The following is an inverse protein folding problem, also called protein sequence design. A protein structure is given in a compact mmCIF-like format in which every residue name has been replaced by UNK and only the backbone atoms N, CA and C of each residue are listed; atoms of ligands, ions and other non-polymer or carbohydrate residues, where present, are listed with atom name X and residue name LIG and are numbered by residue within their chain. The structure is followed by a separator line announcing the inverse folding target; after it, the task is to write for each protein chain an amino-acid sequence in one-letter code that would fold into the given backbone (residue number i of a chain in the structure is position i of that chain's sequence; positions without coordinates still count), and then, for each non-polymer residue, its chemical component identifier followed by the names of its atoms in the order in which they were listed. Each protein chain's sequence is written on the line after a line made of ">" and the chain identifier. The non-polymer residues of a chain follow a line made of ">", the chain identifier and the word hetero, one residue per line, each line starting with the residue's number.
data_IF_314357549414
#
_entry.id   IF_314357549414
#
_cell.length_a   1.000
_cell.length_b   1.000
_cell.length_c   1.000
_cell.angle_alpha   90.00
_cell.angle_beta   90.00
_cell.angle_gamma   90.00
#
_symmetry.space_group_name_H-M   'P 1'
#
loop_
_entity.id
_entity.type
_entity.pdbx_description
1 polymer ?
#
# COMPACT_ATOMS: atom_id res chain seq x y z
N UNK A 1 16.28 -27.46 -9.99
CA UNK A 1 14.77 -27.16 -10.24
C UNK A 1 15.00 -25.98 -10.23
N UNK A 2 14.52 -24.98 -11.05
CA UNK A 2 13.78 -23.59 -10.89
C UNK A 2 12.21 -24.31 -10.81
N UNK A 3 11.92 -23.78 -9.61
CA UNK A 3 10.61 -24.06 -9.21
C UNK A 3 8.99 -23.56 -9.65
N UNK A 4 9.40 -22.42 -10.87
CA UNK A 4 8.22 -22.02 -11.20
C UNK A 4 7.75 -22.27 -12.45
N UNK A 5 6.68 -23.15 -12.45
CA UNK A 5 5.85 -23.79 -13.32
C UNK A 5 5.40 -22.45 -14.39
N UNK A 6 4.78 -21.75 -14.05
CA UNK A 6 4.16 -20.77 -15.12
C UNK A 6 5.25 -19.35 -14.72
N UNK A 7 6.36 -19.37 -15.53
CA UNK A 7 7.18 -18.53 -15.57
C UNK A 7 6.76 -16.88 -16.24
N UNK A 8 6.14 -17.29 -17.07
CA UNK A 8 4.95 -15.98 -17.71
C UNK A 8 3.98 -15.82 -17.32
N UNK A 9 3.27 -16.68 -16.07
CA UNK A 9 2.10 -15.90 -15.89
C UNK A 9 2.24 -15.26 -14.26
N UNK A 10 3.63 -15.80 -14.02
CA UNK A 10 4.38 -14.45 -13.08
C UNK A 10 4.79 -13.47 -13.00
N UNK A 11 5.35 -13.53 -14.64
CA UNK A 11 5.94 -12.46 -14.91
C UNK A 11 5.40 -11.33 -15.58
N UNK A 12 3.95 -11.61 -16.29
CA UNK A 12 2.78 -10.80 -16.34
C UNK A 12 1.95 -10.21 -15.78
N UNK A 13 1.96 -11.62 -14.55
CA UNK A 13 0.95 -10.48 -12.96
C UNK A 13 2.36 -10.21 -12.09
N UNK A 14 3.26 -10.06 -12.30
CA UNK A 14 4.24 -9.11 -11.47
C UNK A 14 4.82 -7.90 -11.88
N UNK A 15 4.57 -7.82 -13.33
CA UNK A 15 4.07 -6.64 -14.05
C UNK A 15 3.25 -5.41 -13.79
N UNK A 16 1.84 -6.50 -14.33
CA UNK A 16 0.68 -5.65 -13.78
C UNK A 16 0.27 -4.64 -12.75
N UNK A 17 1.07 -5.43 -11.50
CA UNK A 17 1.29 -5.18 -9.96
C UNK A 17 2.32 -3.95 -9.92
N UNK A 18 3.83 -4.19 -10.24
CA UNK A 18 4.50 -3.24 -10.35
C UNK A 18 4.13 -1.86 -11.05
N UNK A 19 3.25 -2.14 -12.54
CA UNK A 19 2.78 -0.76 -13.15
C UNK A 19 1.68 -0.08 -12.21
N UNK A 20 1.03 -0.57 -11.38
CA UNK A 20 -0.23 0.28 -10.86
C UNK A 20 0.85 1.00 -9.61
N UNK A 21 0.50 2.19 -9.70
CA UNK A 21 1.27 2.92 -8.18
C UNK A 21 0.18 2.35 -7.26
N UNK A 22 0.97 1.95 -6.18
CA UNK A 22 0.00 1.24 -5.09
C UNK A 22 -0.49 2.83 -4.24
N UNK A 23 -1.62 2.89 -3.03
CA UNK A 23 -2.24 3.78 -2.28
C UNK A 23 -1.27 4.53 -1.75
N UNK A 24 -0.08 3.99 -1.29
CA UNK A 24 0.69 4.55 -0.34
C UNK A 24 1.94 5.60 -1.51
N UNK A 25 2.13 5.30 -2.49
CA UNK A 25 2.64 5.89 -3.48
C UNK A 25 1.35 6.87 -3.78
N UNK A 26 0.33 7.36 -4.09
CA UNK A 26 -0.66 7.67 -4.13
C UNK A 26 -1.22 8.84 -2.97
N UNK A 27 -1.26 8.40 -1.94
CA UNK A 27 -1.32 9.22 -0.73
C UNK A 27 0.18 10.05 -0.39
N UNK A 28 1.76 9.68 -0.73
CA UNK A 28 2.59 10.24 -0.78
C UNK A 28 2.72 10.90 -1.85
N UNK A 29 2.03 10.89 -3.02
CA UNK A 29 2.22 12.28 -4.01
C UNK A 29 0.91 12.84 -3.86
N UNK A 30 -0.14 13.01 -3.24
CA UNK A 30 -0.97 13.32 -2.97
C UNK A 30 -0.79 14.70 -1.71
N UNK A 31 -0.29 14.28 -0.89
CA UNK A 31 0.40 14.92 0.42
C UNK A 31 1.59 15.94 0.07
N UNK A 32 2.26 15.37 -0.89
CA UNK A 32 3.83 16.26 -1.37
C UNK A 32 3.20 17.14 -2.48
N UNK A 33 2.65 16.99 -2.90
CA UNK A 33 1.70 18.12 -3.97
C UNK A 33 0.83 19.12 -3.31
N UNK A 34 -0.30 18.84 -2.07
CA UNK A 34 -0.78 19.61 -1.20
C UNK A 34 -0.40 20.35 -0.43
N UNK A 35 1.02 19.95 0.02
CA UNK A 35 1.52 20.49 1.10
C UNK A 35 3.21 20.65 1.33
N UNK A 36 3.88 20.19 -0.06
CA UNK A 36 5.00 20.62 -0.44
C UNK A 36 5.57 19.50 0.13
N UNK A 37 7.15 18.93 -0.54
CA UNK A 37 7.96 18.09 0.13
C UNK A 37 7.88 17.98 1.14
N UNK A 38 8.45 18.44 2.26
CA UNK A 38 8.34 18.55 3.89
C UNK A 38 6.96 17.54 4.20
N UNK A 39 5.98 17.39 3.72
CA UNK A 39 4.57 16.74 4.31
C UNK A 39 5.05 14.90 3.33
N UNK A 40 5.35 15.62 1.89
CA UNK A 40 5.82 14.38 1.70
C UNK A 40 6.65 12.91 2.39
N UNK A 41 7.77 13.69 2.19
CA UNK A 41 9.13 13.32 3.33
C UNK A 41 8.30 12.31 4.80
N UNK A 42 7.87 13.26 4.97
CA UNK A 42 7.05 12.51 6.72
C UNK A 42 6.21 11.75 6.57
N UNK A 43 5.15 12.01 5.40
CA UNK A 43 3.93 10.72 5.07
C UNK A 43 5.00 9.15 4.42
N UNK A 44 6.11 9.94 3.73
CA UNK A 44 6.96 8.56 3.20
C UNK A 44 7.92 7.64 4.61
N UNK A 45 8.24 8.34 6.07
CA UNK A 45 8.68 8.21 6.84
C UNK A 45 7.38 7.10 7.33
N UNK A 46 6.45 8.13 7.71
CA UNK A 46 5.06 7.12 8.34
C UNK A 46 5.00 5.66 8.37
N UNK A 47 5.06 5.81 6.85
CA UNK A 47 4.27 4.84 6.13
C UNK A 47 5.22 3.84 5.70
N UNK A 48 6.49 3.88 5.40
CA UNK A 48 7.80 3.18 5.75
C UNK A 48 7.78 2.05 7.36
N UNK A 49 8.06 2.94 8.11
CA UNK A 49 8.13 2.71 9.09
C UNK A 49 7.06 1.85 9.86
N UNK A 50 5.53 1.87 9.84
CA UNK A 50 4.69 1.06 9.61
C UNK A 50 4.50 -0.29 8.73
N UNK A 51 4.96 -0.12 8.17
CA UNK A 51 5.14 -1.36 7.15
C UNK A 51 6.18 -1.83 7.24
N UNK A 52 7.18 -1.68 7.94
CA UNK A 52 8.27 -2.43 8.59
C UNK A 52 7.74 -3.43 9.52
N UNK A 53 7.19 -2.59 10.68
CA UNK A 53 6.32 -3.31 11.52
C UNK A 53 5.10 -4.43 11.65
N UNK A 54 4.82 -3.99 10.36
CA UNK A 54 3.63 -4.37 9.46
C UNK A 54 4.56 -6.34 9.17
N UNK A 55 5.13 -5.74 7.99
CA UNK A 55 5.81 -7.04 7.53
C UNK A 55 5.96 -7.93 8.61
N UNK A 56 7.10 -7.24 9.84
CA UNK A 56 7.38 -8.28 11.02
C UNK A 56 6.08 -9.14 11.62
N UNK A 57 5.11 -8.31 11.32
CA UNK A 57 4.43 -9.09 12.32
C UNK A 57 3.54 -10.09 11.70
N UNK A 58 3.33 -9.57 10.10
CA UNK A 58 2.80 -10.85 8.81
C UNK A 58 3.77 -11.52 8.62
N UNK A 59 5.25 -11.57 8.70
CA UNK A 59 5.94 -12.70 8.27
C UNK A 59 6.24 -13.58 9.76
N UNK A 60 6.06 -13.21 10.73
CA UNK A 60 6.04 -13.79 12.11
C UNK A 60 4.76 -15.21 11.96
N UNK A 61 3.59 -14.39 12.01
CA UNK A 61 2.32 -14.65 11.89
C UNK A 61 2.39 -15.81 10.74
N UNK A 62 2.39 -15.44 9.63
CA UNK A 62 2.41 -16.13 8.78
C UNK A 62 3.63 -17.53 8.30
N UNK A 63 4.14 -17.72 9.59
CA UNK A 63 5.91 -18.47 9.43
C UNK A 63 5.03 -19.37 10.61
N UNK A 64 4.01 -19.14 11.77
CA UNK A 64 3.42 -20.12 12.50
C UNK A 64 2.66 -21.22 11.85
N UNK A 65 1.74 -20.24 10.51
CA UNK A 65 0.94 -21.32 10.28
C UNK A 65 1.47 -21.87 9.05
N UNK A 66 2.36 -21.60 8.30
CA UNK A 66 3.12 -22.19 7.78
C UNK A 66 4.11 -23.84 8.17
N UNK A 67 4.56 -23.55 9.71
CA UNK A 67 5.20 -24.56 10.07
C UNK A 67 4.11 -25.18 10.86
N UNK A 68 2.64 -25.13 10.89
CA UNK A 68 1.85 -25.72 11.67
C UNK A 68 1.43 -26.74 10.75
N UNK A 69 1.15 -26.68 9.84
CA UNK A 69 0.28 -27.38 8.37
C UNK A 69 0.21 -26.94 7.18
N UNK A 70 0.27 -27.68 5.97
CA UNK A 70 0.27 -28.30 4.72
C UNK A 70 -1.26 -27.31 4.34
N UNK A 71 -2.31 -27.50 5.05
CA UNK A 71 -3.44 -27.53 4.57
C UNK A 71 -4.54 -26.20 5.15
N UNK A 72 -3.47 -25.30 5.77
CA UNK A 72 -3.65 -24.07 6.64
C UNK A 72 -3.11 -23.12 5.34
N UNK A 73 -1.86 -23.39 4.97
CA UNK A 73 -1.14 -22.84 3.80
C UNK A 73 -1.96 -22.40 2.43
N UNK A 74 -2.67 -23.98 2.31
CA UNK A 74 -3.41 -23.92 0.78
C UNK A 74 -4.58 -23.11 1.27
N UNK A 75 -5.30 -22.79 1.99
CA UNK A 75 -6.56 -21.94 2.16
C UNK A 75 -5.63 -20.48 2.04
N UNK A 76 -4.72 -20.28 2.99
CA UNK A 76 -4.18 -18.81 2.62
C UNK A 76 -3.60 -18.04 1.38
N UNK A 77 -3.51 -19.62 0.59
CA UNK A 77 -3.27 -19.44 -1.15
C UNK A 77 -4.05 -18.78 -1.60
N UNK A 78 -5.16 -19.70 -1.64
CA UNK A 78 -6.76 -19.53 -2.38
C UNK A 78 -7.63 -17.97 -1.89
N UNK A 79 -7.55 -17.72 -0.38
CA UNK A 79 -7.88 -16.39 -0.23
C UNK A 79 -7.09 -15.36 -0.48
N UNK A 80 -5.51 -15.25 -0.73
CA UNK A 80 -4.54 -14.30 -1.15
C UNK A 80 -5.07 -14.36 -2.64
N UNK A 81 -5.55 -15.13 -3.17
CA UNK A 81 -5.99 -15.41 -4.74
C UNK A 81 -7.01 -14.46 -5.39
N UNK A 82 -8.13 -14.93 -4.43
CA UNK A 82 -9.45 -14.28 -4.22
C UNK A 82 -9.33 -12.59 -3.41
N UNK A 83 -8.57 -12.60 -2.77
CA UNK A 83 -8.97 -11.04 -2.22
C UNK A 83 -7.82 -10.38 -3.86
N UNK A 84 -6.81 -10.70 -4.63
CA UNK A 84 -6.44 -10.07 -5.20
C UNK A 84 -7.66 -10.08 -6.78
N UNK A 85 -8.04 -10.89 -6.71
CA UNK A 85 -9.08 -10.86 -7.83
C UNK A 85 -9.94 -9.81 -8.12
N UNK A 86 -10.52 -9.88 -6.35
CA UNK A 86 -11.41 -8.73 -6.10
C UNK A 86 -10.93 -7.13 -5.93
N UNK A 87 -9.99 -6.93 -5.55
CA UNK A 87 -9.04 -5.33 -5.55
C UNK A 87 -9.05 -5.00 -7.06
N UNK A 88 -8.61 -6.09 -7.76
CA UNK A 88 -8.67 -5.96 -9.79
C UNK A 88 -9.98 -5.46 -10.19
N UNK A 89 -11.16 -6.09 -9.78
CA UNK A 89 -12.18 -5.64 -9.78
C UNK A 89 -12.72 -4.73 -9.48
N UNK A 90 -12.61 -4.18 -8.38
CA UNK A 90 -12.92 -3.18 -7.61
C UNK A 90 -12.42 -1.75 -8.24
N UNK A 91 -10.92 -1.78 -8.64
CA UNK A 91 -10.19 -0.91 -9.61
C UNK A 91 -10.74 -0.79 -10.60
N UNK A 92 -11.18 -1.84 -11.39
CA UNK A 92 -11.76 -1.75 -12.66
C UNK A 92 -13.58 -0.84 -12.62
N UNK A 93 -14.20 -1.03 -11.10
CA UNK A 93 -15.68 -0.84 -11.21
C UNK A 93 -15.67 1.02 -10.71
N UNK A 94 -14.46 0.97 -10.06
CA UNK A 94 -14.29 2.17 -8.69
C UNK A 94 -14.15 3.46 -9.97
N UNK A 95 -15.21 4.45 -9.98
CA UNK A 95 -15.14 5.70 -11.15
C UNK A 95 -14.22 6.31 -10.16
N UNK A 96 -13.36 7.29 -10.25
CA UNK A 96 -12.28 8.05 -10.18
C UNK A 96 -13.01 8.96 -9.27
N UNK A 97 -13.42 9.40 -8.41
CA UNK A 97 -13.92 10.20 -7.83
C UNK A 97 -12.71 10.91 -6.90
N UNK A 98 -12.22 11.73 -7.94
CA UNK A 98 -10.67 12.46 -7.27
C UNK A 98 -10.84 13.75 -6.28
N UNK A 99 -11.61 12.88 -5.31
CA UNK A 99 -11.03 14.32 -4.04
C UNK A 99 -9.98 14.32 -3.54
N UNK A 100 -8.99 14.54 -4.15
CA UNK A 100 -7.76 15.67 -3.51
C UNK A 100 -7.98 16.23 -2.72
N UNK A 101 -7.86 16.28 -1.09
CA UNK A 101 -8.53 16.97 -0.14
C UNK A 101 -7.29 18.22 0.31
N UNK A 102 -7.66 18.97 -0.92
CA UNK A 102 -7.02 20.57 -0.46
C UNK A 102 -7.04 20.77 0.73
N UNK A 103 -5.96 19.99 2.11
CA UNK A 103 -5.98 20.32 3.28
C UNK A 103 -5.23 22.08 3.36
N UNK A 104 -6.36 23.23 3.34
CA UNK A 104 -6.30 24.23 3.64
C UNK A 104 -5.18 24.96 4.23
N UNK A 105 -3.93 24.99 3.51
CA UNK A 105 -2.67 26.07 4.06
C UNK A 105 -3.06 27.07 5.21
N UNK A 106 -4.39 27.51 4.82
CA UNK A 106 -4.59 28.77 5.91
C UNK A 106 -4.71 28.49 7.37
N UNK A 107 -4.92 26.93 7.34
CA UNK A 107 -4.71 26.90 8.72
C UNK A 107 -3.50 26.85 9.73
N UNK A 108 -2.26 26.03 8.56
CA UNK A 108 -1.18 26.00 9.38
C UNK A 108 -0.31 28.10 9.70
N UNK A 109 -1.13 28.51 8.66
CA UNK A 109 -0.43 30.04 8.79
C UNK A 109 -1.01 30.63 9.94
N UNK A 110 -2.59 30.67 9.96
CA UNK A 110 -3.49 30.95 11.12
C UNK A 110 -3.01 30.70 12.60
N UNK A 111 -2.26 29.12 12.63
CA UNK A 111 -1.42 28.76 13.99
C UNK A 111 -0.07 29.72 14.23
N UNK A 112 0.95 29.73 13.24
CA UNK A 112 1.90 30.57 13.22
C UNK A 112 2.01 31.88 13.49
N UNK A 113 0.83 32.48 12.85
CA UNK A 113 0.33 33.89 13.42
C UNK A 113 -0.21 34.32 14.33
N UNK A 114 -0.96 33.49 15.11
CA UNK A 114 -1.63 32.78 16.39
C UNK A 114 -0.50 32.48 18.09
N UNK A 115 0.48 31.83 17.22
CA UNK A 115 1.64 32.10 18.15
C UNK A 115 2.84 33.11 18.44
N UNK A 116 2.56 34.08 17.60
CA UNK A 116 3.25 35.44 17.74
C UNK A 116 5.07 35.06 17.69
N UNK A 117 5.76 34.36 16.68
CA UNK A 117 6.78 34.74 16.06
C UNK A 117 6.85 35.21 14.75
#
# INVERSE_FOLDING_TARGET
>A
MFGIINFEAFLIAGLILNLTPGADTMYILGRSIAQGKKAGILSALGISTGAIFHIIFATLGLSIILAKSATAFEIVKYLGAAYLIFLGLKTIFKKTDGKFELSNENEIIERFTFLGF
#
